data_IF_388284707707
#
_entry.id   IF_388284707707
#
_cell.length_a   1.000
_cell.length_b   1.000
_cell.length_c   1.000
_cell.angle_alpha   90.00
_cell.angle_beta   90.00
_cell.angle_gamma   90.00
#
_symmetry.space_group_name_H-M   'P 1'
#
loop_
_entity.id
_entity.type
_entity.pdbx_description
1 polymer ?
#
# COMPACT_ATOMS: atom_id res chain seq x y z
N UNK A 1 -0.90 11.88 -17.18
CA UNK A 1 -1.70 10.39 -17.14
C UNK A 1 -1.06 9.52 -17.23
N UNK A 2 -0.02 9.11 -17.70
CA UNK A 2 0.54 7.85 -18.20
C UNK A 2 1.36 7.40 -16.60
N UNK A 3 1.93 7.97 -15.82
CA UNK A 3 2.04 7.51 -13.88
C UNK A 3 0.85 7.33 -13.21
N UNK A 4 -0.13 7.48 -13.56
CA UNK A 4 -1.45 7.75 -12.58
C UNK A 4 -1.74 6.01 -13.47
N UNK A 5 -2.01 6.19 -14.20
CA UNK A 5 -2.36 4.70 -14.94
C UNK A 5 -1.59 3.25 -14.89
N UNK A 6 0.39 3.64 -14.87
CA UNK A 6 0.83 3.07 -14.36
C UNK A 6 0.70 2.38 -12.63
N UNK A 7 0.12 3.05 -11.94
CA UNK A 7 0.30 2.99 -10.72
C UNK A 7 -1.09 2.26 -10.60
N UNK A 8 -2.20 2.27 -10.77
CA UNK A 8 -3.20 1.77 -10.78
C UNK A 8 -3.07 0.50 -11.76
N UNK A 9 -2.24 0.40 -12.82
CA UNK A 9 -2.29 -1.39 -12.96
C UNK A 9 -1.36 -1.90 -12.13
N UNK A 10 -0.24 -1.47 -11.73
CA UNK A 10 0.86 -1.92 -10.50
C UNK A 10 -0.20 -2.73 -9.43
N UNK A 11 -0.63 -1.79 -8.75
CA UNK A 11 -1.52 -2.03 -7.85
C UNK A 11 -2.53 -3.12 -8.04
N UNK A 12 -3.30 -2.57 -9.25
CA UNK A 12 -4.40 -4.00 -9.75
C UNK A 12 -4.01 -4.95 -10.28
N UNK A 13 -2.84 -5.19 -11.04
CA UNK A 13 -1.98 -6.47 -10.83
C UNK A 13 -1.57 -7.24 -9.43
N UNK A 14 -1.22 -6.64 -8.54
CA UNK A 14 -0.55 -7.02 -7.37
C UNK A 14 -1.68 -7.54 -6.67
N UNK A 15 -2.83 -6.74 -6.99
CA UNK A 15 -4.07 -7.77 -5.92
C UNK A 15 -4.34 -8.70 -6.58
N UNK A 16 -4.56 -9.03 -7.84
CA UNK A 16 -4.93 -9.71 -8.76
C UNK A 16 -4.30 -11.13 -8.52
N UNK A 17 -2.77 -11.29 -8.27
CA UNK A 17 -1.59 -11.93 -8.54
C UNK A 17 -1.59 -12.43 -6.94
N UNK A 18 -1.82 -13.79 -6.59
CA UNK A 18 -1.44 -14.45 -5.29
C UNK A 18 -0.51 -15.43 -5.66
N UNK A 19 0.37 -15.43 -6.72
CA UNK A 19 1.60 -16.23 -6.89
C UNK A 19 2.81 -15.55 -5.49
N UNK A 20 3.49 -16.79 -4.61
CA UNK A 20 4.64 -16.11 -3.88
C UNK A 20 5.67 -15.59 -4.65
N UNK A 21 5.98 -15.79 -5.42
CA UNK A 21 6.71 -15.36 -6.79
C UNK A 21 6.85 -14.09 -7.33
N UNK A 22 5.60 -13.88 -7.76
CA UNK A 22 4.83 -12.23 -8.29
C UNK A 22 5.03 -11.83 -6.72
N UNK A 23 4.57 -12.21 -5.50
CA UNK A 23 4.51 -10.97 -4.71
C UNK A 23 6.00 -10.64 -4.06
N UNK A 24 6.85 -11.72 -3.93
CA UNK A 24 8.66 -11.61 -3.81
C UNK A 24 9.19 -10.36 -5.18
N UNK A 25 8.64 -10.48 -6.19
CA UNK A 25 9.21 -9.38 -7.14
C UNK A 25 8.63 -8.03 -7.25
N UNK A 26 7.62 -8.42 -6.89
CA UNK A 26 6.32 -6.80 -6.65
C UNK A 26 7.08 -5.96 -5.53
N UNK A 27 7.35 -6.64 -4.35
CA UNK A 27 8.03 -6.19 -2.97
C UNK A 27 9.26 -5.91 -3.31
N UNK A 28 10.29 -6.51 -3.95
CA UNK A 28 11.57 -6.09 -4.48
C UNK A 28 11.64 -4.84 -5.70
N UNK A 29 10.85 -4.78 -6.37
CA UNK A 29 10.68 -3.55 -7.26
C UNK A 29 10.29 -2.25 -6.86
N UNK A 30 9.20 -2.34 -5.56
CA UNK A 30 8.31 -1.43 -4.84
C UNK A 30 9.81 -1.14 -4.00
N UNK A 31 10.28 -1.42 -3.36
CA UNK A 31 11.45 -1.00 -2.54
C UNK A 31 12.64 -0.70 -3.30
N UNK A 32 13.12 -1.05 -4.61
CA UNK A 32 14.02 -0.41 -5.54
C UNK A 32 13.60 0.58 -6.11
N UNK A 33 12.11 0.86 -6.30
CA UNK A 33 11.63 2.31 -6.95
C UNK A 33 11.42 3.22 -5.83
N UNK A 34 11.17 2.97 -4.70
CA UNK A 34 11.51 3.83 -3.34
C UNK A 34 12.71 4.49 -3.20
N UNK A 35 13.53 3.79 -3.42
CA UNK A 35 14.89 3.79 -3.41
C UNK A 35 15.28 4.78 -4.54
N UNK A 36 15.11 4.66 -5.80
CA UNK A 36 15.13 5.73 -6.55
C UNK A 36 14.56 7.03 -6.63
N UNK A 37 13.40 7.13 -5.95
CA UNK A 37 12.33 8.31 -5.66
C UNK A 37 12.86 9.18 -4.53
N UNK A 38 13.29 8.29 -3.20
CA UNK A 38 13.62 8.91 -1.96
C UNK A 38 15.29 9.27 -1.75
N UNK A 39 16.22 8.16 -2.11
CA UNK A 39 17.52 7.44 -1.78
C UNK A 39 17.49 7.19 -0.43
N UNK A 40 18.36 6.84 0.30
CA UNK A 40 18.72 5.79 1.51
C UNK A 40 17.47 6.34 2.77
N UNK A 41 17.82 7.63 2.74
CA UNK A 41 17.14 8.43 4.03
C UNK A 41 15.28 7.70 4.03
N UNK A 42 14.76 7.69 2.62
CA UNK A 42 13.17 6.93 2.33
C UNK A 42 13.32 5.46 2.93
N UNK A 43 14.39 4.54 2.75
CA UNK A 43 14.21 3.00 2.96
C UNK A 43 13.65 2.89 5.17
N UNK A 44 14.25 4.30 5.32
CA UNK A 44 13.46 4.25 6.83
C UNK A 44 12.69 4.19 7.58
N UNK A 45 12.01 4.83 6.61
CA UNK A 45 10.55 5.53 6.50
C UNK A 45 9.59 4.65 6.39
N UNK A 46 9.90 3.75 4.87
CA UNK A 46 9.12 2.53 4.44
C UNK A 46 9.35 1.48 5.21
N UNK A 47 10.61 1.19 6.22
CA UNK A 47 11.14 0.23 6.93
C UNK A 47 9.55 0.25 8.00
N UNK A 48 10.45 1.07 8.60
CA UNK A 48 9.14 1.66 9.92
C UNK A 48 7.89 1.31 10.27
N UNK A 49 7.31 1.45 8.81
CA UNK A 49 5.59 1.29 8.40
C UNK A 49 5.59 0.14 8.02
N UNK A 50 6.27 -0.29 7.20
CA UNK A 50 5.73 -1.58 6.53
C UNK A 50 6.37 -2.98 7.49
N UNK A 51 7.45 -3.19 9.02
CA UNK A 51 7.68 -3.96 9.21
C UNK A 51 6.72 -4.51 10.48
N UNK A 52 5.89 -3.40 11.16
CA UNK A 52 4.89 -3.71 12.08
C UNK A 52 3.56 -3.66 10.88
N UNK A 53 3.41 -3.21 9.91
CA UNK A 53 2.21 -3.47 9.07
C UNK A 53 2.32 -5.12 8.91
N UNK A 54 3.31 -5.47 8.23
CA UNK A 54 3.70 -7.16 8.00
C UNK A 54 3.36 -7.97 9.28
N UNK A 55 3.56 -7.63 10.51
CA UNK A 55 3.98 -8.77 11.36
C UNK A 55 2.80 -8.44 11.64
N UNK A 56 1.68 -7.80 12.26
CA UNK A 56 0.36 -7.52 12.70
C UNK A 56 -0.53 -7.70 11.87
N UNK A 57 0.21 -8.06 10.28
CA UNK A 57 -0.85 -8.71 9.36
C UNK A 57 -0.50 -10.45 9.37
N UNK A 58 0.63 -10.98 9.34
CA UNK A 58 0.80 -12.12 9.60
C UNK A 58 0.38 -13.06 10.78
N UNK A 59 0.51 -12.20 12.04
CA UNK A 59 -0.14 -12.39 13.28
C UNK A 59 -1.43 -12.74 12.46
N UNK A 60 -1.95 -11.21 12.48
CA UNK A 60 -4.07 -11.60 12.45
C UNK A 60 -4.19 -12.47 11.38
N UNK A 61 -3.71 -12.57 10.26
CA UNK A 61 -4.33 -13.59 9.37
C UNK A 61 -4.29 -15.19 10.40
N UNK A 62 -2.92 -15.48 10.52
CA UNK A 62 -2.23 -16.54 11.30
C UNK A 62 -3.84 -17.32 11.96
N UNK A 63 -4.02 -16.08 12.83
CA UNK A 63 -5.19 -16.47 14.17
C UNK A 63 -6.56 -16.58 13.60
N UNK A 64 -6.89 -15.76 12.16
CA UNK A 64 -8.16 -15.96 12.12
C UNK A 64 -8.35 -17.12 10.42
N UNK A 65 -6.99 -17.36 10.14
CA UNK A 65 -6.94 -18.42 9.36
C UNK A 65 -6.91 -19.73 9.80
N UNK A 66 -8.21 -20.93 10.31
CA UNK A 66 -7.86 -22.21 10.64
C UNK A 66 -7.59 -23.42 10.09
N UNK A 67 -7.81 -22.64 8.54
CA UNK A 67 -7.89 -23.42 7.19
C UNK A 67 -6.21 -24.44 6.85
N UNK A 68 -6.33 -25.66 7.09
CA UNK A 68 -4.94 -26.49 6.88
C UNK A 68 -5.50 -27.58 7.51
N UNK A 69 -4.57 -28.67 6.73
CA UNK A 69 -4.24 -30.10 7.59
C UNK A 69 -2.84 -30.44 8.25
N UNK A 70 -1.76 -29.58 8.37
CA UNK A 70 -0.67 -29.80 9.01
C UNK A 70 -0.85 -29.22 9.88
N UNK A 71 -1.27 -29.30 11.39
CA UNK A 71 -1.06 -28.29 12.41
C UNK A 71 0.14 -28.27 13.15
N UNK A 72 0.85 -27.19 13.40
CA UNK A 72 1.89 -26.92 13.78
C UNK A 72 1.97 -26.66 15.48
N UNK A 73 0.83 -26.12 16.25
CA UNK A 73 0.57 -25.89 17.50
C UNK A 73 -0.85 -25.70 17.71
N UNK A 74 -1.20 -26.19 19.03
CA UNK A 74 -2.84 -25.26 19.46
C UNK A 74 -2.29 -24.32 20.79
N UNK A 75 -2.70 -23.67 20.60
CA UNK A 75 -2.76 -22.39 21.17
C UNK A 75 -4.23 -22.00 21.96
N UNK A 76 -3.94 -22.04 23.21
CA UNK A 76 -5.94 -22.11 23.41
C UNK A 76 -7.13 -22.59 22.92
N UNK A 77 -7.36 -23.97 22.25
CA UNK A 77 -7.96 -24.41 21.32
C UNK A 77 -7.97 -24.03 19.79
N UNK A 78 -7.57 -23.30 19.73
CA UNK A 78 -7.27 -22.90 18.00
C UNK A 78 -6.02 -23.73 17.53
N UNK A 79 -6.32 -24.03 16.53
CA UNK A 79 -5.04 -24.94 15.56
C UNK A 79 -4.55 -23.81 14.40
N UNK A 80 -3.33 -23.67 14.91
CA UNK A 80 -2.52 -22.85 14.33
C UNK A 80 -1.75 -24.02 13.32
N UNK A 81 -2.34 -23.32 11.23
CA UNK A 81 -1.54 -24.67 10.40
C UNK A 81 -0.31 -23.91 9.56
N UNK A 82 0.39 -24.79 9.14
CA UNK A 82 1.43 -24.58 8.30
C UNK A 82 0.96 -23.32 6.81
N UNK A 83 -0.72 -23.90 6.73
CA UNK A 83 -0.88 -23.48 5.30
C UNK A 83 -1.38 -22.27 5.69
N UNK A 84 -2.00 -21.87 6.71
CA UNK A 84 -2.34 -20.74 7.37
C UNK A 84 -1.41 -19.57 7.63
N UNK A 85 -0.24 -20.07 7.85
CA UNK A 85 0.38 -18.85 8.66
C UNK A 85 1.61 -18.42 6.87
N UNK A 86 1.73 -19.69 6.15
CA UNK A 86 2.24 -19.38 4.36
C UNK A 86 1.02 -18.40 4.17
N UNK A 87 0.09 -18.28 4.02
CA UNK A 87 -0.96 -17.44 3.18
C UNK A 87 -1.26 -16.51 4.01
N UNK A 88 -0.89 -16.04 5.36
CA UNK A 88 -0.63 -14.84 6.22
C UNK A 88 0.65 -14.42 6.09
N UNK A 89 1.43 -15.02 5.67
CA UNK A 89 2.51 -14.14 5.22
C UNK A 89 3.12 -13.72 3.67
N UNK A 90 1.84 -14.65 2.56
CA UNK A 90 1.62 -13.77 1.57
C UNK A 90 0.88 -12.94 1.42
N UNK A 91 -0.35 -12.78 2.00
CA UNK A 91 -0.87 -11.27 2.59
C UNK A 91 -0.35 -10.60 2.91
N UNK A 92 0.12 -10.54 3.94
CA UNK A 92 1.26 -9.68 4.77
C UNK A 92 2.37 -9.20 3.43
N UNK A 93 2.47 -9.89 2.67
CA UNK A 93 3.45 -9.14 1.71
C UNK A 93 2.63 -8.69 0.89
N UNK A 94 1.53 -9.38 0.11
CA UNK A 94 1.08 -8.20 -0.56
C UNK A 94 0.51 -7.13 0.07
N UNK A 95 -0.27 -6.87 1.16
CA UNK A 95 -0.48 -5.67 1.46
C UNK A 95 0.97 -4.81 1.65
N UNK A 96 1.84 -5.06 2.16
CA UNK A 96 2.74 -4.36 2.38
C UNK A 96 3.44 -3.93 1.19
N UNK A 97 3.46 -4.33 0.27
CA UNK A 97 3.77 -3.98 -1.61
C UNK A 97 2.52 -2.72 -1.95
N UNK A 98 1.35 -3.08 -1.70
CA UNK A 98 0.50 -2.52 -2.28
C UNK A 98 0.91 -0.57 -1.55
N UNK A 99 1.04 -0.89 0.19
CA UNK A 99 1.32 0.48 0.62
C UNK A 99 2.42 0.84 0.66
N UNK A 100 3.48 0.18 0.14
CA UNK A 100 4.93 1.16 -0.73
C UNK A 100 4.85 1.76 -2.01
N UNK A 101 3.98 0.91 -2.79
CA UNK A 101 3.26 1.53 -4.09
C UNK A 101 2.69 2.84 -4.10
N UNK A 102 1.62 2.88 -3.23
CA UNK A 102 0.69 4.37 -2.66
C UNK A 102 1.55 4.75 -2.64
N UNK A 103 2.64 4.89 -0.89
CA UNK A 103 3.39 6.12 -0.37
C UNK A 103 4.28 6.48 -1.70
N UNK A 104 4.75 5.64 -2.83
CA UNK A 104 5.36 6.33 -3.69
C UNK A 104 4.29 7.00 -4.79
N UNK A 105 3.57 6.24 -4.79
CA UNK A 105 2.26 7.55 -5.39
C UNK A 105 2.11 8.84 -5.10
N UNK A 106 2.08 8.71 -3.88
CA UNK A 106 1.51 10.09 -3.07
C UNK A 106 3.04 11.04 -3.38
N UNK A 107 4.32 10.55 -3.61
CA UNK A 107 5.27 11.22 -3.89
C UNK A 107 5.18 11.66 -5.47
N UNK A 108 5.14 11.14 -5.99
CA UNK A 108 5.20 11.45 -7.64
C UNK A 108 3.49 12.11 -7.99
N UNK A 109 2.31 11.88 -7.16
CA UNK A 109 1.31 12.32 -7.58
C UNK A 109 1.02 13.84 -6.70
N UNK A 110 1.23 14.56 -6.64
CA UNK A 110 1.02 15.79 -6.04
C UNK A 110 -0.66 16.13 -5.78
N UNK A 111 -1.25 16.99 -4.97
CA UNK A 111 -2.27 17.04 -5.02
C UNK A 111 -2.84 18.01 -6.23
N UNK A 112 -1.94 19.04 -7.00
CA UNK A 112 -1.93 19.84 -7.79
C UNK A 112 -1.93 19.41 -8.83
N UNK A 113 -1.46 17.80 -9.31
CA UNK A 113 -1.33 17.18 -10.33
C UNK A 113 -2.63 16.33 -10.68
N UNK A 114 -3.19 15.76 -9.58
CA UNK A 114 -4.53 15.21 -9.27
C UNK A 114 -5.82 16.00 -9.84
N UNK A 115 -5.61 17.12 -9.72
CA UNK A 115 -6.70 18.43 -9.89
C UNK A 115 -6.64 18.40 -11.11
N UNK A 116 -5.37 18.89 -11.33
CA UNK A 116 -4.97 18.99 -13.04
C UNK A 116 -5.34 17.58 -14.35
N UNK A 117 -5.70 16.52 -13.69
CA UNK A 117 -5.90 15.47 -14.27
C UNK A 117 -7.51 15.37 -14.18
N UNK A 118 -8.19 15.34 -13.38
CA UNK A 118 -9.75 15.61 -13.00
C UNK A 118 -10.30 16.51 -13.65
N UNK A 119 -9.53 17.74 -13.45
CA UNK A 119 -10.10 18.99 -14.43
C UNK A 119 -10.23 18.22 -15.85
N UNK A 120 -9.49 17.92 -16.07
CA UNK A 120 -9.34 17.47 -17.80
C UNK A 120 -10.69 16.60 -18.11
N UNK A 121 -10.87 15.67 -17.00
CA UNK A 121 -11.45 14.58 -17.12
C UNK A 121 -12.97 14.98 -16.68
N UNK A 122 -13.22 15.66 -15.82
CA UNK A 122 -14.74 16.65 -15.28
C UNK A 122 -14.04 17.35 -14.74
N UNK A 123 -14.90 18.78 -15.65
CA UNK A 123 -14.73 20.42 -15.46
C UNK A 123 -14.44 21.02 -13.97
N UNK A 124 -15.93 20.25 -13.72
CA UNK A 124 -16.73 20.54 -12.91
C UNK A 124 -16.07 20.16 -11.15
N UNK A 125 -15.96 19.16 -11.31
CA UNK A 125 -14.57 18.52 -10.36
C UNK A 125 -13.62 18.96 -10.30
N UNK A 126 -12.68 19.29 -11.38
CA UNK A 126 -11.53 20.41 -11.00
C UNK A 126 -11.90 21.69 -10.44
N UNK A 127 -13.04 22.41 -10.62
CA UNK A 127 -13.35 23.88 -10.36
C UNK A 127 -13.52 23.32 -8.78
N UNK A 128 -14.36 22.52 -8.44
CA UNK A 128 -14.94 22.22 -6.74
C UNK A 128 -13.24 22.04 -6.06
N UNK A 129 -12.90 20.97 -6.33
CA UNK A 129 -11.59 20.87 -5.80
C UNK A 129 -10.50 21.81 -5.69
N UNK A 130 -10.58 22.66 -6.93
CA UNK A 130 -9.45 23.97 -6.98
C UNK A 130 -9.79 24.74 -5.75
N UNK A 131 -11.17 25.11 -5.65
CA UNK A 131 -12.18 26.25 -4.78
C UNK A 131 -11.49 25.63 -3.26
N UNK A 132 -11.91 24.29 -2.98
CA UNK A 132 -11.49 23.39 -1.42
C UNK A 132 -10.11 23.66 -0.98
N UNK A 133 -8.81 23.25 -2.60
CA UNK A 133 -7.46 23.26 -1.60
C UNK A 133 -7.46 24.81 -1.84
N UNK A 134 -7.71 26.18 -2.34
CA UNK A 134 -7.51 27.08 -2.16
C UNK A 134 -8.25 27.44 -0.33
N UNK A 135 -9.21 26.95 0.00
CA UNK A 135 -9.60 27.14 1.40
C UNK A 135 -8.77 26.50 2.53
N UNK A 136 -8.16 25.49 2.34
CA UNK A 136 -7.16 25.05 3.25
C UNK A 136 -6.13 25.84 3.76
N UNK A 137 -5.67 26.33 3.15
CA UNK A 137 -4.33 27.57 3.45
C UNK A 137 -5.10 28.26 4.58
N UNK A 138 -5.88 28.75 3.98
CA UNK A 138 -6.69 30.27 4.42
C UNK A 138 -7.49 29.77 6.19
N UNK A 139 -7.37 28.22 6.17
CA UNK A 139 -8.16 27.86 7.12
C UNK A 139 -7.08 27.54 8.37
N UNK A 140 -5.95 26.70 7.67
CA UNK A 140 -4.89 26.82 8.52
C UNK A 140 -4.12 28.34 9.07
N UNK A 141 -4.24 29.64 7.77
CA UNK A 141 -3.97 30.44 8.62
C UNK A 141 -4.85 31.38 9.87
N UNK A 142 -5.85 30.65 9.95
CA UNK A 142 -6.74 31.72 10.75
C UNK A 142 -7.19 30.80 12.25
N UNK A 143 -6.71 29.32 11.94
CA UNK A 143 -6.28 28.56 13.39
C UNK A 143 -4.95 28.63 14.11
N UNK A 144 -4.09 29.55 13.60
CA UNK A 144 -2.76 29.78 14.49
C UNK A 144 -2.73 31.50 14.79
#
# INVERSE_FOLDING_TARGET
MVNFIFYVFVIGITMFSMSPAFLAATLCFSWAYTVLLKGVPGIKTNLLFTIPLFLIMAVVNTLFTHNGKTTLFFINGLRITLEAFCYGLAAAAMLSAIVIWFMSFNIVMSADKLIYLFGKAAPVLGLTLSMVFRFIPLLQARYR
#
